data_IF_482032055615
#
_entry.id   IF_482032055615
#
_cell.length_a   1.000
_cell.length_b   1.000
_cell.length_c   1.000
_cell.angle_alpha   90.00
_cell.angle_beta   90.00
_cell.angle_gamma   90.00
#
_symmetry.space_group_name_H-M   'P 1'
#
loop_
_entity.id
_entity.type
_entity.pdbx_description
1 polymer ?
#
# COMPACT_ATOMS: atom_id res chain seq x y z
N UNK A 1 9.01 24.02 -19.96
CA UNK A 1 8.94 22.58 -18.98
C UNK A 1 8.42 23.20 -17.95
N UNK A 2 7.09 22.38 -17.06
CA UNK A 2 6.64 23.42 -15.72
C UNK A 2 7.06 21.96 -15.07
N UNK A 3 6.80 22.24 -13.30
CA UNK A 3 7.04 21.16 -12.04
C UNK A 3 6.01 19.76 -12.68
N UNK A 4 4.72 19.95 -13.28
CA UNK A 4 3.99 18.93 -13.43
C UNK A 4 4.62 17.72 -14.38
N UNK A 5 5.36 18.88 -15.43
CA UNK A 5 6.00 17.64 -16.88
C UNK A 5 6.95 17.26 -16.18
N UNK A 6 8.13 18.01 -15.40
CA UNK A 6 9.14 17.08 -14.69
C UNK A 6 8.96 16.22 -14.11
N UNK A 7 7.84 15.80 -13.13
CA UNK A 7 7.77 15.02 -12.59
C UNK A 7 7.37 13.99 -13.09
N UNK A 8 6.56 14.51 -14.14
CA UNK A 8 5.87 12.54 -14.99
C UNK A 8 7.40 12.18 -15.70
N UNK A 9 8.02 13.41 -16.24
CA UNK A 9 8.76 12.81 -17.00
C UNK A 9 10.04 12.05 -16.57
N UNK A 10 10.06 12.53 -14.59
CA UNK A 10 11.56 11.78 -13.61
C UNK A 10 10.34 10.28 -13.53
N UNK A 11 8.89 10.46 -13.44
CA UNK A 11 8.40 9.05 -12.63
C UNK A 11 8.30 7.81 -14.40
N UNK A 12 8.18 8.14 -15.23
CA UNK A 12 8.36 7.46 -17.00
C UNK A 12 9.24 7.12 -17.11
N UNK A 13 10.48 7.92 -17.13
CA UNK A 13 11.62 7.52 -17.67
C UNK A 13 13.05 6.44 -16.79
N UNK A 14 12.51 6.69 -15.53
CA UNK A 14 13.53 6.30 -14.24
C UNK A 14 13.35 4.52 -14.59
N UNK A 15 14.47 3.68 -14.41
CA UNK A 15 14.12 2.39 -14.36
C UNK A 15 15.00 2.45 -12.71
N UNK A 16 14.89 1.00 -12.29
CA UNK A 16 15.14 0.16 -10.91
C UNK A 16 16.81 0.47 -11.16
N UNK A 17 17.48 0.03 -12.08
CA UNK A 17 19.22 0.39 -12.08
C UNK A 17 19.51 1.67 -12.08
N UNK A 18 18.60 2.43 -12.45
CA UNK A 18 19.16 4.19 -12.34
C UNK A 18 19.33 4.33 -10.73
N UNK A 19 18.47 4.02 -9.47
CA UNK A 19 18.27 3.95 -8.28
C UNK A 19 19.58 3.58 -7.52
N UNK A 20 20.22 4.80 -6.93
CA UNK A 20 21.54 4.73 -5.73
C UNK A 20 20.91 3.53 -5.07
N UNK A 21 21.80 2.33 -4.88
CA UNK A 21 22.01 1.52 -3.77
C UNK A 21 21.20 1.64 -2.89
N UNK A 22 21.89 3.22 -2.12
CA UNK A 22 21.64 3.24 -0.80
C UNK A 22 19.74 3.19 -0.11
N UNK A 23 19.03 4.03 -1.87
CA UNK A 23 17.52 4.18 -1.75
C UNK A 23 17.23 3.38 -2.10
N UNK A 24 17.36 2.24 -2.63
CA UNK A 24 16.93 0.52 -2.93
C UNK A 24 17.10 -0.09 -0.99
N UNK A 25 18.15 0.14 -0.75
CA UNK A 25 18.01 -0.36 0.29
C UNK A 25 16.80 0.47 2.01
N UNK A 26 17.33 1.89 1.69
CA UNK A 26 16.03 2.34 2.31
C UNK A 26 14.45 2.30 2.17
N UNK A 27 14.42 1.72 1.14
CA UNK A 27 13.09 1.69 0.39
C UNK A 27 12.52 -0.07 0.82
N UNK A 28 13.51 -1.11 0.62
CA UNK A 28 13.11 -2.56 1.32
C UNK A 28 13.33 -1.96 2.85
N UNK A 29 14.11 -1.59 3.78
CA UNK A 29 13.50 -0.96 5.24
C UNK A 29 12.13 -1.03 5.67
N UNK A 30 11.74 0.70 4.40
CA UNK A 30 10.71 1.37 4.64
C UNK A 30 9.08 0.23 4.09
N UNK A 31 9.49 -0.54 3.33
CA UNK A 31 8.16 -1.48 2.84
C UNK A 31 8.42 -2.29 4.02
N UNK A 32 9.57 -3.15 4.58
CA UNK A 32 9.85 -4.45 5.78
C UNK A 32 8.80 -3.40 6.78
N UNK A 33 9.02 -2.29 7.85
CA UNK A 33 8.43 -1.70 8.54
C UNK A 33 6.97 -1.33 8.37
N UNK A 34 6.97 -0.66 6.95
CA UNK A 34 5.60 -0.13 6.67
C UNK A 34 4.48 -1.97 6.67
N UNK A 35 5.14 -2.92 6.40
CA UNK A 35 4.60 -4.66 6.43
C UNK A 35 4.09 -4.81 7.91
N UNK A 36 5.28 -4.52 8.56
CA UNK A 36 4.99 -4.83 9.79
C UNK A 36 3.70 -4.08 10.79
N UNK A 37 4.07 -2.94 10.53
CA UNK A 37 3.12 -1.79 11.42
C UNK A 37 1.10 -2.20 10.64
N UNK A 38 1.57 -2.38 9.57
CA UNK A 38 0.22 -2.83 8.65
C UNK A 38 -0.19 -4.00 9.45
N UNK A 39 0.44 -5.02 9.84
CA UNK A 39 0.23 -6.43 10.33
C UNK A 39 -0.75 -6.27 11.59
N UNK A 40 0.43 -5.12 12.62
CA UNK A 40 -0.34 -5.24 13.68
C UNK A 40 -1.73 -4.06 13.87
N UNK A 41 -1.72 -3.18 12.75
CA UNK A 41 -3.03 -2.41 13.22
C UNK A 41 -4.13 -3.06 12.25
N UNK A 42 -3.89 -4.04 12.12
CA UNK A 42 -5.04 -4.86 11.13
C UNK A 42 -5.73 -5.23 11.79
N UNK A 43 -5.49 -5.34 13.16
CA UNK A 43 -7.12 -5.56 14.17
C UNK A 43 -7.56 -4.45 14.98
N UNK A 44 -7.12 -3.14 14.24
CA UNK A 44 -7.56 -1.84 15.40
C UNK A 44 -8.75 -1.81 15.08
N UNK A 45 -9.67 -1.03 15.88
CA UNK A 45 -11.05 -0.58 15.47
C UNK A 45 -11.61 -0.22 14.41
N UNK A 46 -10.74 0.88 13.56
CA UNK A 46 -10.56 1.54 12.80
C UNK A 46 -10.55 0.12 11.63
N UNK A 47 -9.28 -0.30 11.63
CA UNK A 47 -9.10 -1.29 10.12
C UNK A 47 -9.98 -2.18 10.35
N UNK A 48 -11.05 -2.44 11.14
CA UNK A 48 -12.21 -3.47 11.03
C UNK A 48 -13.37 -3.32 10.92
N UNK A 49 -13.30 -1.77 10.78
CA UNK A 49 -14.53 -0.86 10.27
C UNK A 49 -14.42 -0.99 8.83
N UNK A 50 -13.36 -0.69 8.43
CA UNK A 50 -13.43 -0.80 6.90
C UNK A 50 -13.13 -2.10 6.53
N UNK A 51 -12.37 -2.96 6.79
CA UNK A 51 -12.55 -4.18 6.74
C UNK A 51 -13.96 -4.55 6.01
N UNK A 52 -14.72 -4.56 6.88
CA UNK A 52 -16.31 -5.16 6.89
C UNK A 52 -17.45 -3.90 6.05
N UNK A 53 -16.47 -2.29 6.10
CA UNK A 53 -17.14 -1.61 4.48
C UNK A 53 -16.75 -2.37 2.90
N UNK A 54 -15.73 -2.86 2.60
CA UNK A 54 -15.06 -3.36 1.97
C UNK A 54 -15.41 -4.74 1.83
N UNK A 55 -16.31 -5.51 2.71
CA UNK A 55 -16.85 -6.73 2.28
C UNK A 55 -18.12 -6.33 2.14
N UNK A 56 -18.87 -5.29 2.44
CA UNK A 56 -20.56 -5.45 1.93
C UNK A 56 -20.21 -4.80 0.57
N UNK A 57 -19.14 -3.89 0.16
CA UNK A 57 -19.03 -3.66 -1.27
C UNK A 57 -18.44 -4.36 -1.98
N UNK A 58 -17.95 -5.67 -1.69
CA UNK A 58 -17.43 -6.34 -2.59
C UNK A 58 -16.29 -6.06 -3.42
N UNK A 59 -16.19 -7.19 -4.66
CA UNK A 59 -15.66 -6.46 -5.86
C UNK A 59 -14.61 -8.02 -6.12
N UNK A 60 -14.06 -8.26 -7.15
CA UNK A 60 -13.30 -9.45 -7.43
C UNK A 60 -12.11 -9.35 -6.97
N UNK A 61 -11.76 -10.62 -6.03
CA UNK A 61 -11.06 -10.93 -4.75
C UNK A 61 -9.32 -11.09 -5.81
N UNK A 62 -8.80 -10.06 -6.17
CA UNK A 62 -7.40 -9.59 -6.46
C UNK A 62 -6.62 -9.74 -5.56
N UNK A 63 -6.75 -8.82 -4.63
CA UNK A 63 -5.67 -8.24 -3.81
C UNK A 63 -5.85 -8.76 -2.18
N UNK A 64 -4.82 -8.82 -1.28
CA UNK A 64 -4.98 -9.30 -0.01
C UNK A 64 -5.26 -7.90 0.98
N UNK A 65 -6.01 -8.56 2.23
CA UNK A 65 -6.13 -7.29 2.91
C UNK A 65 -5.29 -8.22 4.37
N UNK A 66 -4.12 -7.29 4.41
CA UNK A 66 -3.33 -7.85 5.34
C UNK A 66 -3.50 -8.18 6.70
N UNK A 67 -3.14 -9.10 7.71
CA UNK A 67 -3.71 -9.33 8.70
C UNK A 67 -4.76 -10.06 8.53
N UNK A 68 -5.45 -10.96 7.75
CA UNK A 68 -6.75 -11.26 7.28
C UNK A 68 -6.53 -12.50 6.36
N UNK A 69 -7.34 -13.39 6.47
CA UNK A 69 -7.88 -14.29 5.53
C UNK A 69 -8.44 -14.02 3.61
N UNK A 70 -8.63 -12.48 3.86
CA UNK A 70 -9.90 -11.86 3.16
C UNK A 70 -9.08 -11.50 1.86
N UNK A 71 -9.54 -11.10 0.76
CA UNK A 71 -9.44 -10.53 -0.58
C UNK A 71 -10.52 -9.93 -1.20
N UNK A 72 -9.99 -8.85 -1.55
CA UNK A 72 -11.08 -7.55 -1.99
C UNK A 72 -10.39 -7.35 -3.78
N UNK A 73 -10.85 -6.20 -4.39
CA UNK A 73 -10.44 -5.43 -5.15
C UNK A 73 -9.51 -4.42 -4.77
N UNK A 74 -8.49 -3.72 -5.95
CA UNK A 74 -7.65 -3.41 -6.11
C UNK A 74 -7.37 -1.90 -5.01
N UNK A 75 -8.95 -1.27 -5.17
CA UNK A 75 -9.10 -0.23 -4.64
C UNK A 75 -9.23 -0.23 -2.92
N UNK A 76 -10.45 -1.09 -2.52
CA UNK A 76 -10.77 -2.11 -1.25
C UNK A 76 -9.49 -2.28 -0.33
N UNK A 77 -8.56 -3.02 -1.25
CA UNK A 77 -7.35 -3.41 -0.16
C UNK A 77 -6.58 -2.41 -0.17
N UNK A 78 -6.16 -1.57 -1.30
CA UNK A 78 -5.33 -0.72 -0.89
C UNK A 78 -5.85 0.39 0.77
N UNK A 79 -6.88 0.75 0.71
CA UNK A 79 -7.48 1.03 1.47
C UNK A 79 -7.53 0.92 3.02
N UNK A 80 -7.99 -0.57 2.54
CA UNK A 80 -7.97 -1.11 4.05
C UNK A 80 -6.56 -1.54 4.66
N UNK A 81 -5.62 -1.79 3.83
CA UNK A 81 -4.50 -1.78 4.24
C UNK A 81 -3.29 -0.78 4.80
N UNK A 82 -3.80 0.54 3.63
CA UNK A 82 -2.94 2.16 4.05
C UNK A 82 -3.57 2.46 5.62
N UNK A 83 -5.43 2.00 6.03
CA UNK A 83 -5.63 2.39 7.27
C UNK A 83 -5.10 1.73 8.23
N UNK A 84 -4.60 0.11 8.29
CA UNK A 84 -4.17 -0.99 8.97
C UNK A 84 -2.27 -0.15 9.37
N UNK A 85 -1.97 0.03 8.44
CA UNK A 85 -0.32 0.88 8.25
C UNK A 85 -0.52 2.02 9.12
N UNK A 86 -1.36 2.61 9.49
CA UNK A 86 -1.42 4.13 10.30
C UNK A 86 -2.32 3.93 11.49
N UNK A 87 -2.78 2.60 12.41
CA UNK A 87 -3.70 2.53 12.89
C UNK A 87 -3.09 2.46 14.42
#
# INVERSE_FOLDING_TARGET
>A
MNATTLLADFVTKHRADDCPEAAIDAARRAILDCLGVMLAGSIEPASRILQQVAQAEGGLPLCTVVGTGRRTGSVWAALCNGTAAHA
#
